data_IF_760642809946
#
_entry.id   IF_760642809946
#
_cell.length_a   1.000
_cell.length_b   1.000
_cell.length_c   1.000
_cell.angle_alpha   90.00
_cell.angle_beta   90.00
_cell.angle_gamma   90.00
#
_symmetry.space_group_name_H-M   'P 1'
#
loop_
_entity.id
_entity.type
_entity.pdbx_description
1 polymer ?
#
# COMPACT_ATOMS: atom_id res chain seq x y z
N UNK A 1 -12.83 32.06 -8.67
CA UNK A 1 -13.21 31.95 -9.83
C UNK A 1 -12.10 31.39 -10.58
N UNK A 2 -12.72 30.12 -11.74
CA UNK A 2 -11.84 29.65 -12.47
C UNK A 2 -11.05 31.18 -12.64
N UNK A 3 -9.82 31.25 -13.08
CA UNK A 3 -9.09 32.06 -13.49
C UNK A 3 -9.15 32.09 -14.80
N UNK A 4 -9.23 32.98 -15.69
CA UNK A 4 -9.19 32.79 -17.31
C UNK A 4 -7.72 33.10 -18.16
N UNK A 5 -6.84 32.80 -16.72
CA UNK A 5 -5.30 32.66 -17.01
C UNK A 5 -5.23 31.26 -17.27
N UNK A 6 -4.26 30.56 -18.76
CA UNK A 6 -3.15 29.66 -18.16
C UNK A 6 -2.23 29.28 -17.48
N UNK A 7 -2.05 28.57 -16.80
CA UNK A 7 -0.47 28.32 -16.05
C UNK A 7 -0.19 27.25 -16.33
N UNK A 8 1.22 27.26 -16.81
CA UNK A 8 2.23 26.07 -16.73
C UNK A 8 3.41 26.29 -16.34
N UNK A 9 3.98 25.04 -15.61
CA UNK A 9 4.82 25.20 -15.01
C UNK A 9 5.43 23.64 -15.04
N UNK A 10 7.08 23.28 -14.79
CA UNK A 10 7.55 21.81 -15.17
C UNK A 10 8.14 21.54 -13.49
N UNK A 11 7.02 20.18 -13.44
CA UNK A 11 6.96 19.52 -12.51
C UNK A 11 8.44 19.01 -12.03
N UNK A 12 8.81 18.99 -10.58
CA UNK A 12 10.28 18.27 -10.03
C UNK A 12 10.59 16.99 -10.64
N UNK A 13 12.06 17.35 -11.75
CA UNK A 13 12.74 15.92 -12.37
C UNK A 13 13.69 15.26 -10.72
N UNK A 14 13.05 13.95 -10.96
CA UNK A 14 13.75 13.02 -10.04
C UNK A 14 14.71 11.94 -10.30
N UNK A 15 15.84 11.64 -10.08
CA UNK A 15 16.47 10.35 -10.11
C UNK A 15 16.34 9.85 -8.72
N UNK A 16 16.71 8.86 -8.84
CA UNK A 16 16.35 7.79 -7.50
C UNK A 16 17.10 6.36 -7.93
N UNK A 17 18.17 6.30 -6.89
CA UNK A 17 19.11 5.02 -7.28
C UNK A 17 19.17 3.86 -6.05
N UNK A 18 18.34 2.88 -6.18
CA UNK A 18 18.70 1.89 -4.76
C UNK A 18 19.57 0.98 -5.08
N UNK A 19 20.04 0.54 -3.89
CA UNK A 19 21.11 -1.08 -4.01
C UNK A 19 20.74 -1.81 -3.17
N UNK A 20 20.40 -3.24 -3.20
CA UNK A 20 19.93 -4.24 -1.99
C UNK A 20 21.43 -5.10 -2.56
N UNK A 21 22.05 -4.99 -1.31
CA UNK A 21 22.71 -6.64 -1.04
C UNK A 21 22.50 -7.18 -1.93
N UNK A 22 21.88 -8.50 -0.77
CA UNK A 22 21.83 -10.01 -0.77
C UNK A 22 19.98 -9.83 -1.90
N UNK A 23 19.13 -9.28 -0.75
CA UNK A 23 17.99 -9.45 -0.76
C UNK A 23 17.32 -8.76 -1.09
N UNK A 24 15.66 -8.73 -2.14
CA UNK A 24 14.98 -7.80 -1.97
C UNK A 24 14.29 -7.23 -0.76
N UNK A 25 14.94 -5.43 -0.83
CA UNK A 25 14.16 -4.95 0.33
C UNK A 25 13.53 -3.82 -0.31
N UNK A 26 12.39 -3.50 0.82
CA UNK A 26 12.05 -1.98 0.24
C UNK A 26 10.03 -1.90 -0.36
N UNK A 27 9.54 -1.07 0.58
CA UNK A 27 7.88 -1.06 0.20
C UNK A 27 7.70 0.39 0.35
N UNK A 28 6.82 0.78 0.00
CA UNK A 28 5.61 1.88 -0.25
C UNK A 28 7.15 3.13 -1.76
N UNK A 29 7.49 2.45 -2.45
CA UNK A 29 8.68 2.77 -3.52
C UNK A 29 7.74 3.10 -4.51
N UNK A 30 6.45 2.65 -4.62
CA UNK A 30 5.92 3.27 -6.02
C UNK A 30 6.03 2.56 -7.31
N UNK A 31 6.54 2.65 -8.34
CA UNK A 31 6.48 2.10 -9.68
C UNK A 31 7.97 1.38 -9.64
N UNK A 32 8.61 1.50 -8.50
CA UNK A 32 9.99 0.70 -8.56
C UNK A 32 9.11 -0.96 -7.75
N UNK A 33 9.83 -1.81 -7.73
CA UNK A 33 9.96 -3.23 -7.26
C UNK A 33 10.93 -3.41 -6.31
N UNK A 34 10.45 -4.65 -5.37
CA UNK A 34 11.77 -5.07 -4.38
C UNK A 34 12.40 -5.87 -5.49
N UNK A 35 13.68 -5.37 -5.54
CA UNK A 35 14.71 -6.20 -6.07
C UNK A 35 16.16 -6.49 -5.29
N UNK A 36 17.14 -6.87 -5.92
CA UNK A 36 18.30 -7.39 -5.43
C UNK A 36 18.84 -6.95 -6.52
N UNK A 37 20.35 -5.91 -5.93
CA UNK A 37 21.31 -5.38 -7.28
C UNK A 37 20.52 -4.00 -6.82
N UNK A 38 21.03 -3.31 -8.25
CA UNK A 38 21.09 -1.88 -8.74
C UNK A 38 19.55 -2.08 -9.31
N UNK A 39 18.70 -0.32 -8.47
CA UNK A 39 17.83 -0.24 -9.37
C UNK A 39 17.78 1.14 -9.35
N UNK A 40 17.19 1.80 -10.77
CA UNK A 40 17.02 3.03 -10.70
C UNK A 40 15.95 3.57 -11.28
N UNK A 41 15.10 4.60 -10.48
CA UNK A 41 13.52 5.56 -10.98
C UNK A 41 13.95 6.62 -11.52
N UNK A 42 13.36 7.17 -12.83
CA UNK A 42 13.67 8.70 -13.57
C UNK A 42 11.77 9.17 -13.63
N UNK A 43 12.00 10.13 -13.23
CA UNK A 43 10.84 10.96 -13.15
C UNK A 43 10.72 12.34 -13.67
N UNK A 44 10.39 12.79 -14.98
CA UNK A 44 9.90 14.60 -14.75
C UNK A 44 8.31 14.72 -15.59
N UNK A 45 8.62 15.87 -15.52
CA UNK A 45 6.85 16.10 -15.94
C UNK A 45 6.69 17.40 -16.21
N UNK A 46 5.73 17.80 -16.32
CA UNK A 46 4.48 19.40 -16.53
C UNK A 46 3.55 19.59 -16.06
N UNK A 47 2.71 20.45 -15.83
CA UNK A 47 1.34 20.83 -15.78
C UNK A 47 1.23 22.00 -16.34
N UNK A 48 -0.08 21.72 -16.78
CA UNK A 48 -0.55 22.48 -17.40
C UNK A 48 -2.30 22.75 -16.77
N UNK A 49 -3.02 24.48 -17.20
CA UNK A 49 -4.29 24.41 -16.42
C UNK A 49 -4.58 25.73 -17.25
N UNK A 50 -5.58 25.41 -17.93
CA UNK A 50 -6.39 26.75 -18.46
C UNK A 50 -7.97 26.20 -18.37
N UNK A 51 -8.08 27.46 -17.53
CA UNK A 51 -9.96 27.67 -16.92
C UNK A 51 -9.94 26.11 -15.68
N UNK A 52 -11.06 26.00 -16.26
CA UNK A 52 -11.65 24.31 -15.37
C UNK A 52 -10.80 23.05 -15.87
N UNK A 53 -9.50 23.38 -16.94
CA UNK A 53 -8.77 22.25 -17.41
C UNK A 53 -7.36 22.02 -16.81
N UNK A 54 -7.40 20.69 -16.29
CA UNK A 54 -5.84 20.92 -15.79
C UNK A 54 -5.22 19.35 -16.49
N UNK A 55 -4.14 19.36 -16.91
CA UNK A 55 -3.11 18.34 -17.50
C UNK A 55 -2.17 17.98 -16.98
N UNK A 56 -1.62 16.83 -16.26
CA UNK A 56 -0.46 17.02 -15.46
C UNK A 56 0.06 15.63 -16.15
N UNK A 57 1.28 15.73 -16.88
CA UNK A 57 1.84 14.34 -17.78
C UNK A 57 3.07 14.50 -16.56
N UNK A 58 3.62 13.21 -15.76
CA UNK A 58 4.38 13.52 -15.10
C UNK A 58 5.13 11.45 -15.09
N UNK A 59 5.45 11.01 -16.13
CA UNK A 59 5.49 9.78 -16.65
C UNK A 59 6.84 9.10 -15.78
N UNK A 60 7.04 8.08 -15.26
CA UNK A 60 8.33 7.66 -14.84
C UNK A 60 8.62 5.91 -15.24
N UNK A 61 10.11 5.91 -15.01
CA UNK A 61 10.76 5.13 -15.95
C UNK A 61 11.34 4.32 -14.74
N UNK A 62 11.83 3.21 -14.35
CA UNK A 62 12.07 2.04 -13.58
C UNK A 62 13.20 1.04 -14.56
N UNK A 63 14.21 0.74 -13.76
CA UNK A 63 15.40 0.04 -14.31
C UNK A 63 16.09 -0.77 -13.11
N UNK A 64 15.68 -2.31 -12.76
CA UNK A 64 16.18 -3.22 -12.10
C UNK A 64 17.24 -4.23 -12.40
N UNK A 65 18.08 -4.04 -12.00
CA UNK A 65 19.07 -5.71 -12.26
C UNK A 65 18.21 -6.64 -12.23
N UNK A 66 17.70 -6.88 -11.10
CA UNK A 66 16.21 -7.92 -10.75
C UNK A 66 17.18 -9.06 -10.04
N UNK A 67 18.83 -9.19 -9.48
CA UNK A 67 19.74 -10.14 -9.36
C UNK A 67 19.11 -11.14 -8.67
N UNK A 68 19.46 -12.74 -9.28
CA UNK A 68 18.92 -13.68 -8.95
C UNK A 68 19.67 -13.74 -7.14
N UNK A 69 18.67 -13.99 -6.04
CA UNK A 69 18.72 -14.30 -4.78
C UNK A 69 18.28 -15.99 -4.22
N UNK A 70 17.98 -16.11 -3.02
CA UNK A 70 17.76 -17.35 -2.50
C UNK A 70 15.79 -17.24 -2.32
N UNK A 71 15.22 -17.77 -3.64
CA UNK A 71 14.02 -17.82 -3.06
C UNK A 71 13.34 -18.97 -2.51
N UNK A 72 12.17 -18.98 -1.88
CA UNK A 72 11.58 -20.04 -1.73
C UNK A 72 11.78 -21.63 -1.98
N UNK A 73 12.31 -22.18 -1.06
CA UNK A 73 12.76 -23.60 -1.47
C UNK A 73 11.50 -24.58 -1.30
N UNK A 74 10.91 -24.92 -2.39
CA UNK A 74 9.73 -25.74 -2.77
C UNK A 74 9.52 -27.11 -2.28
N UNK A 75 10.60 -27.89 -1.70
CA UNK A 75 11.14 -28.79 -0.74
C UNK A 75 10.77 -28.84 0.45
N UNK A 76 9.63 -30.29 0.57
CA UNK A 76 9.37 -30.37 2.38
C UNK A 76 7.71 -30.25 2.31
N UNK A 77 6.91 -30.53 3.40
CA UNK A 77 5.67 -30.45 3.76
C UNK A 77 5.04 -29.27 3.88
N UNK A 78 6.55 -27.67 3.68
CA UNK A 78 5.56 -26.52 4.29
C UNK A 78 5.09 -26.41 2.64
N UNK A 79 5.32 -26.78 1.32
CA UNK A 79 5.31 -26.45 0.34
C UNK A 79 3.64 -25.93 -0.17
N UNK A 80 2.59 -26.78 0.05
CA UNK A 80 1.35 -27.29 -0.08
C UNK A 80 0.70 -25.26 0.32
N UNK A 81 1.03 -25.23 1.92
CA UNK A 81 0.67 -23.74 2.68
C UNK A 81 1.13 -22.49 1.63
N UNK A 82 2.69 -22.46 1.02
CA UNK A 82 2.87 -21.74 -0.02
C UNK A 82 2.14 -21.43 -1.38
N UNK A 83 1.67 -22.64 -2.11
CA UNK A 83 1.28 -22.39 -2.72
C UNK A 83 -0.05 -22.22 -3.20
N UNK A 84 -0.57 -22.49 -1.64
CA UNK A 84 -2.08 -21.96 -1.66
C UNK A 84 -1.69 -20.18 -1.19
N UNK A 85 -0.70 -19.69 -0.80
CA UNK A 85 -0.73 -18.38 -0.94
C UNK A 85 -0.42 -17.54 -1.96
N UNK A 86 0.70 -18.51 -2.74
CA UNK A 86 0.71 -17.65 -4.49
C UNK A 86 -0.55 -17.70 -5.74
N UNK A 87 -1.35 -19.24 -5.14
CA UNK A 87 -2.66 -19.20 -5.90
C UNK A 87 -3.82 -18.32 -5.88
N UNK A 88 -3.65 -17.54 -4.38
CA UNK A 88 -4.83 -16.33 -4.04
C UNK A 88 -4.02 -15.08 -4.13
N UNK A 89 -2.60 -14.39 -4.46
CA UNK A 89 -2.62 -13.49 -4.28
C UNK A 89 -1.32 -13.61 -5.73
N UNK A 90 -1.23 -12.43 -6.18
CA UNK A 90 -0.24 -11.81 -7.47
C UNK A 90 1.41 -10.78 -6.32
N UNK A 91 1.94 -11.93 -5.47
CA UNK A 91 3.05 -11.06 -5.06
C UNK A 91 4.25 -12.31 -5.65
N UNK A 92 5.00 -11.76 -6.63
CA UNK A 92 6.12 -12.73 -6.58
C UNK A 92 7.13 -12.73 -6.17
N UNK A 93 7.92 -13.64 -5.65
CA UNK A 93 8.49 -13.07 -4.73
C UNK A 93 10.38 -12.13 -5.77
N UNK A 94 10.34 -12.82 -6.98
CA UNK A 94 11.10 -12.49 -7.85
C UNK A 94 9.95 -11.60 -9.09
N UNK A 95 10.36 -10.66 -9.80
CA UNK A 95 10.05 -10.18 -10.91
C UNK A 95 10.70 -10.70 -12.44
N UNK A 96 10.82 -12.03 -12.42
CA UNK A 96 10.94 -12.69 -13.68
C UNK A 96 11.86 -13.23 -13.67
N UNK A 97 13.39 -13.91 -14.46
CA UNK A 97 14.46 -14.19 -14.42
C UNK A 97 15.56 -13.46 -15.01
N UNK A 98 15.35 -11.92 -15.38
CA UNK A 98 15.96 -10.76 -16.60
C UNK A 98 15.72 -10.17 -15.58
N UNK A 99 16.80 -8.66 -15.91
CA UNK A 99 16.27 -7.46 -15.55
C UNK A 99 14.97 -6.96 -15.90
N UNK A 100 14.46 -6.20 -14.87
CA UNK A 100 13.36 -5.59 -15.12
C UNK A 100 13.15 -4.12 -15.66
N UNK A 101 12.42 -3.87 -16.34
CA UNK A 101 13.01 -2.43 -17.21
C UNK A 101 11.13 -1.92 -17.19
N UNK A 102 10.35 -0.82 -17.03
CA UNK A 102 9.26 -0.39 -17.10
C UNK A 102 9.04 1.38 -17.51
N UNK A 103 8.10 1.67 -18.47
CA UNK A 103 8.29 2.82 -17.97
C UNK A 103 6.03 2.91 -18.58
N UNK A 104 6.01 3.89 -17.82
CA UNK A 104 4.66 4.36 -17.12
C UNK A 104 4.25 5.93 -17.17
N UNK A 105 2.55 5.99 -17.76
CA UNK A 105 2.26 7.41 -17.76
C UNK A 105 2.21 8.14 -16.04
N UNK A 106 3.16 7.36 -15.00
CA UNK A 106 3.19 7.33 -13.87
C UNK A 106 2.13 8.61 -12.93
N UNK A 107 2.83 9.56 -12.64
CA UNK A 107 1.56 10.42 -11.54
C UNK A 107 1.32 11.76 -12.90
N UNK A 108 0.08 10.82 -13.64
CA UNK A 108 -0.25 11.86 -14.91
C UNK A 108 -1.76 11.66 -14.26
N UNK A 109 -2.34 13.02 -14.95
CA UNK A 109 -3.83 12.93 -14.48
C UNK A 109 -4.40 14.78 -15.54
N UNK A 110 -5.67 14.21 -16.31
CA UNK A 110 -6.14 14.70 -16.83
C UNK A 110 -7.72 15.02 -16.26
N UNK A 111 -8.25 16.27 -15.65
CA UNK A 111 -9.17 17.11 -14.48
C UNK A 111 -9.79 17.67 -15.05
N UNK A 112 -11.13 17.64 -15.06
CA UNK A 112 -12.16 19.43 -15.09
C UNK A 112 -12.65 18.94 -13.47
N UNK A 113 -12.21 20.32 -13.13
CA UNK A 113 -12.30 20.94 -11.75
C UNK A 113 -13.16 22.13 -11.78
N UNK A 114 -14.40 22.24 -10.71
CA UNK A 114 -15.06 23.41 -10.60
C UNK A 114 -14.59 23.92 -9.08
N UNK A 115 -14.86 24.69 -8.02
CA UNK A 115 -15.09 25.39 -7.65
C UNK A 115 -14.84 24.27 -5.91
N UNK A 116 -15.25 22.87 -6.04
CA UNK A 116 -16.09 22.10 -4.81
C UNK A 116 -15.37 21.18 -5.02
N UNK A 117 -15.48 20.43 -6.32
CA UNK A 117 -15.33 18.91 -7.34
C UNK A 117 -14.65 19.02 -8.23
N UNK A 118 -14.00 17.82 -8.72
CA UNK A 118 -13.28 17.69 -9.46
C UNK A 118 -13.32 15.76 -9.97
N UNK A 119 -13.68 15.80 -11.47
CA UNK A 119 -14.11 14.80 -12.30
C UNK A 119 -12.81 14.47 -13.27
N UNK A 120 -12.11 13.34 -13.26
CA UNK A 120 -10.98 13.40 -14.60
C UNK A 120 -10.98 11.45 -14.44
N UNK A 121 -9.63 11.76 -15.34
CA UNK A 121 -8.87 10.65 -15.56
C UNK A 121 -7.27 10.59 -14.96
N UNK A 122 -6.66 9.60 -14.42
CA UNK A 122 -5.65 9.28 -13.50
C UNK A 122 -4.83 7.87 -13.38
N UNK A 123 -3.70 8.24 -13.60
CA UNK A 123 -2.71 7.04 -13.37
C UNK A 123 -1.56 7.28 -11.82
N UNK A 124 -2.13 8.45 -11.29
CA UNK A 124 -1.31 8.58 -9.67
C UNK A 124 -1.54 7.92 -8.92
N UNK A 125 -1.03 7.82 -8.18
CA UNK A 125 -0.47 6.87 -6.80
C UNK A 125 -1.74 7.70 -5.64
N UNK A 126 -2.35 6.42 -5.15
CA UNK A 126 -3.27 7.11 -3.66
C UNK A 126 -2.96 6.68 -2.71
N UNK A 127 -3.02 7.47 -1.62
CA UNK A 127 -2.75 7.20 -0.15
C UNK A 127 -4.46 7.47 0.29
N UNK A 128 -4.50 6.58 1.24
CA UNK A 128 -5.70 6.99 2.09
C UNK A 128 -5.46 6.26 3.33
N UNK A 129 -5.98 7.19 4.59
CA UNK A 129 -5.89 7.02 5.82
C UNK A 129 -4.83 7.54 6.58
N UNK A 130 -4.79 7.70 7.94
CA UNK A 130 -3.43 8.77 8.62
C UNK A 130 -1.94 7.92 8.72
N UNK A 131 -1.99 7.38 8.91
CA UNK A 131 -0.44 6.12 8.53
C UNK A 131 0.72 6.89 7.87
N UNK A 132 1.83 6.49 8.35
CA UNK A 132 2.89 7.44 7.69
C UNK A 132 3.88 6.01 7.02
N UNK A 133 3.79 5.16 7.60
CA UNK A 133 4.68 4.36 6.81
C UNK A 133 3.53 3.29 6.18
N UNK A 134 2.51 2.97 6.68
CA UNK A 134 1.55 2.01 6.15
C UNK A 134 0.24 2.65 5.97
N UNK A 135 -0.80 1.98 4.86
CA UNK A 135 -1.84 2.25 4.87
C UNK A 135 -2.36 0.99 4.67
N UNK A 136 -3.94 0.64 4.95
CA UNK A 136 -4.74 -0.62 4.71
C UNK A 136 -5.22 -0.65 3.50
N UNK A 137 -5.90 0.31 3.01
CA UNK A 137 -6.02 -0.03 1.49
C UNK A 137 -5.57 0.43 -0.01
N UNK A 138 -4.81 1.48 0.93
CA UNK A 138 -4.61 2.54 -0.38
C UNK A 138 -3.11 3.34 -0.20
N UNK A 139 -2.25 2.73 -0.90
CA UNK A 139 -0.80 3.15 -0.35
C UNK A 139 0.44 3.66 -1.47
N UNK A 140 1.66 3.73 -1.19
CA UNK A 140 2.26 4.07 -2.72
C UNK A 140 3.35 2.84 -2.61
N UNK A 141 2.58 1.65 -2.16
CA UNK A 141 3.62 0.25 -2.57
C UNK A 141 3.54 -0.08 -4.34
N UNK A 142 2.26 -0.04 -4.51
CA UNK A 142 2.42 -0.56 -5.98
C UNK A 142 2.04 1.19 -6.80
N UNK A 143 2.29 0.45 -8.38
CA UNK A 143 2.45 1.27 -9.26
C UNK A 143 1.44 2.13 -8.96
N UNK A 144 1.10 3.46 -9.56
CA UNK A 144 -0.11 3.76 -10.05
C UNK A 144 -1.12 3.24 -10.96
N UNK A 145 -2.33 3.27 -10.95
CA UNK A 145 -3.25 2.72 -12.18
C UNK A 145 -4.07 3.24 -12.60
N UNK A 146 -4.70 3.17 -14.04
CA UNK A 146 -5.80 4.00 -14.64
C UNK A 146 -7.09 3.88 -14.27
N UNK A 147 -7.29 5.01 -13.64
CA UNK A 147 -8.59 5.09 -13.12
C UNK A 147 -9.57 6.58 -13.19
N UNK A 148 -10.68 6.49 -13.55
CA UNK A 148 -11.62 7.97 -12.95
C UNK A 148 -11.77 8.26 -11.91
N UNK A 149 -11.39 9.31 -11.85
CA UNK A 149 -11.65 9.87 -10.60
C UNK A 149 -13.13 10.79 -10.43
N UNK A 150 -13.31 11.13 -9.05
CA UNK A 150 -14.60 12.17 -8.57
C UNK A 150 -14.34 12.14 -7.02
N UNK A 151 -13.35 13.76 -6.90
CA UNK A 151 -13.30 14.20 -5.70
C UNK A 151 -13.82 15.56 -5.32
N UNK A 152 -13.84 15.50 -4.03
CA UNK A 152 -13.68 17.05 -3.45
C UNK A 152 -12.35 17.95 -3.53
N UNK A 153 -12.29 18.67 -4.45
CA UNK A 153 -10.74 19.67 -4.44
C UNK A 153 -10.66 20.65 -3.36
N UNK A 154 -11.17 20.77 -2.08
CA UNK A 154 -11.26 21.11 -0.80
C UNK A 154 -12.31 20.85 -0.13
N UNK A 155 -12.03 20.98 0.94
CA UNK A 155 -13.25 20.31 2.40
C UNK A 155 -14.23 21.09 2.13
N UNK A 156 -15.61 20.58 2.01
CA UNK A 156 -16.54 20.89 1.68
C UNK A 156 -17.41 21.27 3.57
N UNK A 157 -17.87 22.62 3.46
CA UNK A 157 -17.93 23.23 5.05
C UNK A 157 -19.32 22.92 5.04
N UNK A 158 -20.14 22.42 6.06
CA UNK A 158 -21.60 22.21 6.71
C UNK A 158 -21.21 22.76 8.29
N UNK A 159 -22.85 22.54 8.55
CA UNK A 159 -22.92 23.28 9.69
C UNK A 159 -22.44 21.92 10.67
N UNK A 160 -22.38 20.92 10.58
CA UNK A 160 -21.57 19.54 11.06
C UNK A 160 -20.01 19.84 11.15
N UNK A 161 -19.59 20.70 9.62
CA UNK A 161 -17.91 20.18 10.12
C UNK A 161 -18.04 20.43 8.93
N UNK A 162 -16.57 19.26 8.42
CA UNK A 162 -15.78 19.70 7.23
C UNK A 162 -15.79 18.09 6.46
N UNK A 163 -15.99 18.15 5.29
CA UNK A 163 -16.56 16.96 4.32
C UNK A 163 -15.15 16.85 3.20
N UNK A 164 -14.47 15.60 2.79
CA UNK A 164 -13.40 15.25 1.68
C UNK A 164 -14.20 14.09 1.41
N UNK A 165 -14.10 13.79 0.21
CA UNK A 165 -13.81 12.88 -0.60
C UNK A 165 -13.41 11.90 -1.79
N UNK A 166 -13.23 10.92 -2.11
CA UNK A 166 -12.82 10.53 -3.75
C UNK A 166 -13.06 9.23 -3.71
N UNK A 167 -13.91 9.15 -4.94
CA UNK A 167 -14.35 7.84 -5.48
C UNK A 167 -13.57 7.80 -6.74
N UNK A 168 -13.12 6.23 -7.09
CA UNK A 168 -12.86 5.80 -8.09
C UNK A 168 -13.19 4.72 -8.69
N UNK A 169 -12.59 4.58 -9.73
CA UNK A 169 -13.30 3.03 -10.86
C UNK A 169 -11.86 3.06 -11.67
N UNK A 170 -11.35 1.74 -11.80
CA UNK A 170 -10.26 1.59 -12.56
C UNK A 170 -9.96 0.26 -12.97
N UNK A 171 -8.68 0.20 -13.29
CA UNK A 171 -8.32 -1.21 -14.13
C UNK A 171 -6.57 -1.70 -13.53
N UNK A 172 -6.83 -2.60 -13.15
CA UNK A 172 -5.85 -3.25 -12.26
C UNK A 172 -5.15 -4.56 -13.19
N UNK A 173 -3.75 -4.58 -13.12
CA UNK A 173 -3.50 -5.57 -13.85
C UNK A 173 -2.47 -7.01 -13.20
N UNK A 174 -2.38 -8.03 -13.99
CA UNK A 174 -1.28 -8.71 -13.28
C UNK A 174 0.19 -8.40 -13.16
N UNK A 175 1.05 -9.21 -12.67
CA UNK A 175 2.49 -8.84 -12.83
C UNK A 175 2.79 -9.52 -13.82
N UNK A 176 2.45 -10.84 -14.52
CA UNK A 176 2.48 -11.63 -15.46
C UNK A 176 3.67 -12.42 -15.48
N UNK A 177 3.98 -12.61 -14.13
CA UNK A 177 4.95 -13.54 -13.14
C UNK A 177 4.34 -14.85 -12.77
N UNK A 178 4.99 -16.18 -12.83
CA UNK A 178 4.02 -17.16 -12.36
C UNK A 178 5.14 -17.75 -11.16
N UNK A 179 4.72 -17.90 -9.87
CA UNK A 179 5.89 -18.29 -8.70
C UNK A 179 6.08 -19.46 -9.05
N UNK A 180 5.74 -20.08 -9.56
CA UNK A 180 5.57 -21.76 -9.26
C UNK A 180 5.69 -22.88 -10.64
N UNK A 181 6.56 -23.71 -11.19
CA UNK A 181 6.35 -24.48 -12.76
C UNK A 181 5.48 -24.46 -12.33
N UNK A 182 4.26 -24.87 -13.50
CA UNK A 182 2.99 -25.46 -13.56
C UNK A 182 2.51 -27.21 -13.53
N UNK A 183 3.27 -27.68 -13.26
CA UNK A 183 3.46 -29.38 -13.27
C UNK A 183 3.63 -29.39 -11.87
N UNK A 184 3.63 -28.68 -10.94
CA UNK A 184 3.64 -28.73 -9.55
C UNK A 184 3.20 -29.95 -8.96
N UNK A 185 3.28 -31.39 -8.83
CA UNK A 185 2.33 -32.04 -8.07
C UNK A 185 3.03 -33.24 -6.88
N UNK A 186 2.29 -32.99 -5.97
CA UNK A 186 2.62 -33.48 -4.31
C UNK A 186 1.31 -35.01 -4.41
N UNK A 187 2.10 -35.88 -3.97
CA UNK A 187 1.14 -36.82 -3.91
C UNK A 187 0.38 -37.13 -5.00
N UNK A 188 0.46 -36.70 -6.21
CA UNK A 188 -1.03 -37.08 -7.16
C UNK A 188 -1.80 -36.07 -7.43
N UNK A 189 -1.55 -34.83 -6.28
CA UNK A 189 -2.43 -33.50 -6.53
C UNK A 189 -1.28 -32.54 -7.18
N UNK A 190 -1.89 -31.66 -8.22
CA UNK A 190 -1.73 -30.40 -8.64
C UNK A 190 -2.09 -29.50 -7.58
N UNK A 191 -1.28 -28.73 -7.10
CA UNK A 191 -1.59 -27.60 -6.02
C UNK A 191 -1.13 -26.26 -7.00
N UNK A 192 -0.35 -26.53 -8.29
CA UNK A 192 -0.38 -24.83 -9.09
C UNK A 192 -1.49 -24.95 -9.84
N UNK A 193 -2.01 -23.72 -9.63
CA UNK A 193 -3.12 -23.08 -10.20
C UNK A 193 -2.66 -21.47 -10.84
N UNK A 194 -2.71 -21.61 -12.26
CA UNK A 194 -1.92 -20.53 -13.28
C UNK A 194 -3.21 -19.19 -12.60
N UNK A 195 -2.88 -18.11 -13.13
CA UNK A 195 -3.37 -16.75 -12.71
C UNK A 195 -4.42 -16.74 -14.36
N UNK A 196 -5.56 -16.09 -13.75
CA UNK A 196 -6.57 -16.41 -14.79
C UNK A 196 -5.73 -14.75 -15.74
N UNK A 197 -5.66 -15.19 -17.23
CA UNK A 197 -5.59 -14.19 -17.67
C UNK A 197 -6.41 -12.87 -18.03
N UNK A 198 -6.71 -11.95 -17.24
CA UNK A 198 -7.84 -11.21 -17.29
C UNK A 198 -7.50 -9.93 -16.43
N UNK A 199 -7.69 -8.69 -16.50
CA UNK A 199 -7.79 -7.32 -15.83
C UNK A 199 -9.13 -7.32 -15.02
N UNK A 200 -8.75 -6.84 -14.05
CA UNK A 200 -9.44 -6.52 -12.64
C UNK A 200 -9.83 -5.14 -12.72
N UNK A 201 -11.41 -5.11 -12.47
CA UNK A 201 -12.01 -3.91 -12.33
C UNK A 201 -11.73 -3.48 -10.55
N UNK A 202 -11.80 -2.41 -10.36
CA UNK A 202 -11.52 -1.65 -9.46
C UNK A 202 -12.49 -0.77 -8.94
N UNK A 203 -13.03 -0.94 -7.77
CA UNK A 203 -14.26 0.94 -7.31
C UNK A 203 -13.92 0.94 -6.13
N UNK A 204 -13.73 2.02 -6.10
CA UNK A 204 -13.44 2.28 -4.43
C UNK A 204 -14.02 3.75 -3.75
N UNK A 205 -13.77 3.99 -2.89
CA UNK A 205 -14.70 4.92 -1.86
C UNK A 205 -13.78 5.47 -0.86
N UNK A 206 -13.08 6.88 -0.36
CA UNK A 206 -12.48 7.40 0.53
C UNK A 206 -13.71 8.39 1.14
N UNK A 207 -14.13 8.94 2.08
CA UNK A 207 -14.76 10.18 2.78
C UNK A 207 -14.05 9.74 4.47
N UNK A 208 -13.68 11.72 4.46
CA UNK A 208 -13.02 12.16 5.67
C UNK A 208 -13.98 13.22 5.94
N UNK A 209 -14.40 13.15 7.48
CA UNK A 209 -15.08 14.07 8.54
C UNK A 209 -13.87 14.61 9.28
N UNK A 210 -14.37 15.91 9.50
CA UNK A 210 -13.78 16.99 10.89
C UNK A 210 -15.03 17.42 11.30
N UNK A 211 -15.24 17.13 12.48
CA UNK A 211 -16.43 17.31 13.42
C UNK A 211 -16.26 19.05 13.83
N UNK A 212 -17.27 19.83 13.75
CA UNK A 212 -16.77 21.11 14.00
C UNK A 212 -16.99 20.77 15.70
N UNK A 213 -17.02 20.21 16.11
CA UNK A 213 -17.36 20.82 17.59
C UNK A 213 -15.96 20.27 18.47
N UNK A 214 -14.97 19.16 17.68
CA UNK A 214 -13.83 18.51 17.81
C UNK A 214 -12.99 18.75 17.11
N UNK A 215 -12.26 20.13 17.75
CA UNK A 215 -11.19 21.00 16.65
C UNK A 215 -9.71 19.62 16.55
N UNK A 216 -9.01 19.39 15.61
CA UNK A 216 -8.55 18.63 15.18
C UNK A 216 -8.25 17.13 14.91
N UNK A 217 -9.53 16.49 15.32
CA UNK A 217 -10.41 15.54 15.01
C UNK A 217 -10.99 15.25 13.69
N UNK A 218 -10.12 14.15 12.85
CA UNK A 218 -10.46 13.56 12.01
C UNK A 218 -11.28 12.80 11.55
N UNK A 219 -11.85 12.26 11.04
CA UNK A 219 -12.59 10.62 10.86
C UNK A 219 -12.94 10.41 9.52
N UNK A 220 -12.19 8.77 9.28
CA UNK A 220 -12.18 8.62 7.74
C UNK A 220 -13.22 7.19 7.87
N UNK A 221 -13.24 7.16 6.52
CA UNK A 221 -14.13 5.56 6.04
C UNK A 221 -13.58 5.39 4.52
N UNK A 222 -13.08 4.46 4.82
CA UNK A 222 -12.83 3.78 2.78
C UNK A 222 -13.23 2.58 2.41
N UNK A 223 -13.80 1.96 1.41
CA UNK A 223 -14.06 1.07 1.04
C UNK A 223 -13.62 0.56 -0.46
N UNK A 224 -13.29 -0.50 -0.66
CA UNK A 224 -13.04 -0.77 -2.21
C UNK A 224 -13.27 -2.16 -2.57
N UNK A 225 -13.94 -2.47 -3.56
CA UNK A 225 -14.34 -3.79 -4.07
C UNK A 225 -13.38 -3.93 -5.71
N UNK A 226 -13.01 -5.24 -5.63
CA UNK A 226 -12.47 -5.62 -7.24
C UNK A 226 -12.48 -7.10 -7.67
N UNK A 227 -12.80 -7.46 -8.58
CA UNK A 227 -13.23 -8.66 -9.50
C UNK A 227 -12.78 -8.82 -10.93
N UNK A 228 -12.14 -9.60 -11.38
CA UNK A 228 -12.30 -10.00 -12.68
C UNK A 228 -13.20 -9.28 -13.54
N UNK A 229 -12.68 -8.40 -14.79
CA UNK A 229 -13.42 -7.43 -15.54
C UNK A 229 -15.00 -8.87 -16.12
N UNK A 230 -14.17 -9.92 -16.64
CA UNK A 230 -15.05 -11.09 -17.13
C UNK A 230 -16.36 -11.37 -16.34
N UNK A 231 -16.52 -11.20 -14.94
CA UNK A 231 -17.17 -11.44 -14.08
C UNK A 231 -18.07 -9.90 -13.43
N UNK A 232 -17.92 -8.96 -14.56
CA UNK A 232 -18.34 -7.68 -14.42
C UNK A 232 -19.87 -7.78 -14.98
N UNK A 233 -20.99 -7.23 -13.62
CA UNK A 233 -22.22 -7.00 -14.08
C UNK A 233 -22.22 -5.51 -15.14
N UNK A 234 -23.40 -5.84 -15.73
CA UNK A 234 -23.87 -4.02 -16.62
C UNK A 234 -24.55 -3.21 -15.34
N UNK A 235 -25.24 -3.23 -14.12
CA UNK A 235 -26.19 -3.06 -13.21
C UNK A 235 -25.04 -1.34 -12.77
N UNK A 236 -25.40 -0.46 -12.10
CA UNK A 236 -25.01 0.56 -11.41
C UNK A 236 -24.17 -0.26 -10.32
N UNK A 237 -25.34 -0.73 -9.51
CA UNK A 237 -24.25 -1.96 -8.44
C UNK A 237 -22.95 -2.61 -8.34
N UNK A 238 -23.01 -2.99 -9.71
CA UNK A 238 -21.74 -3.31 -10.55
C UNK A 238 -20.66 -2.97 -10.66
N UNK A 239 -21.29 -1.18 -11.07
CA UNK A 239 -19.88 -0.55 -11.06
C UNK A 239 -19.46 0.30 -10.08
N UNK A 240 -20.51 0.51 -9.30
CA UNK A 240 -20.74 1.13 -7.66
C UNK A 240 -20.56 0.72 -6.53
N UNK A 241 -20.46 -0.90 -6.48
CA UNK A 241 -20.55 -1.33 -5.64
C UNK A 241 -20.30 -1.64 -3.77
N UNK A 242 -19.83 0.07 -3.50
CA UNK A 242 -19.61 0.32 -2.21
C UNK A 242 -20.81 1.37 -1.71
N UNK A 243 -21.94 1.43 -2.52
CA UNK A 243 -23.01 1.75 -2.21
C UNK A 243 -24.02 0.97 -1.32
N UNK A 244 -23.72 -0.54 -1.54
CA UNK A 244 -24.44 -1.68 -1.42
C UNK A 244 -23.97 -1.85 0.53
N UNK A 245 -24.78 -2.62 1.05
CA UNK A 245 -24.55 -2.70 2.65
C UNK A 245 -23.60 -3.53 2.60
N UNK A 246 -23.13 -3.72 4.08
CA UNK A 246 -22.20 -4.00 4.69
C UNK A 246 -22.41 -5.66 5.07
N UNK A 247 -23.46 -6.14 5.32
CA UNK A 247 -24.02 -7.47 5.48
C UNK A 247 -24.60 -8.42 4.22
N UNK A 248 -23.80 -9.03 4.42
CA UNK A 248 -24.36 -10.70 3.79
C UNK A 248 -25.67 -10.54 3.54
N UNK A 249 -25.73 -10.97 5.16
CA UNK A 249 -27.64 -11.37 4.77
C UNK A 249 -28.52 -10.33 4.20
N UNK A 250 -28.52 -8.97 3.86
CA UNK A 250 -29.03 -7.97 2.95
C UNK A 250 -28.68 -8.36 1.59
N UNK A 251 -27.47 -9.10 1.15
CA UNK A 251 -26.80 -8.79 0.02
C UNK A 251 -26.25 -10.36 -0.27
N UNK A 252 -27.45 -11.38 -0.56
CA UNK A 252 -27.04 -12.76 -0.44
C UNK A 252 -26.08 -13.95 -1.59
N UNK A 253 -25.83 -12.88 -2.54
CA UNK A 253 -25.67 -12.79 -4.20
C UNK A 253 -24.35 -12.13 -4.03
N UNK A 254 -23.45 -12.25 -3.24
CA UNK A 254 -21.97 -11.85 -3.19
C UNK A 254 -21.15 -12.68 -4.12
N UNK A 255 -21.22 -13.65 -3.60
CA UNK A 255 -20.24 -14.87 -3.86
C UNK A 255 -20.41 -15.44 -4.60
N UNK A 256 -22.09 -15.00 -5.44
CA UNK A 256 -21.75 -15.33 -7.16
C UNK A 256 -21.24 -14.20 -7.91
N UNK A 257 -20.81 -12.88 -7.13
CA UNK A 257 -20.60 -11.99 -8.14
C UNK A 257 -18.82 -12.22 -8.15
N UNK A 258 -18.53 -12.71 -7.22
CA UNK A 258 -16.72 -13.55 -7.34
C UNK A 258 -15.92 -11.87 -6.91
N UNK A 259 -16.44 -11.09 -6.47
CA UNK A 259 -15.99 -9.93 -5.97
C UNK A 259 -15.56 -9.91 -4.57
N UNK A 260 -14.16 -9.35 -4.41
CA UNK A 260 -13.72 -8.98 -3.19
C UNK A 260 -13.99 -7.87 -2.72
N UNK A 261 -13.81 -7.69 -1.42
CA UNK A 261 -14.24 -6.09 -0.80
C UNK A 261 -13.36 -6.20 0.52
N UNK A 262 -12.35 -4.90 0.66
CA UNK A 262 -12.07 -4.36 1.77
C UNK A 262 -12.67 -3.32 2.16
N UNK A 263 -12.39 -3.05 3.58
CA UNK A 263 -13.51 -1.78 4.53
C UNK A 263 -12.03 -1.25 5.23
N UNK A 264 -12.11 -0.01 5.32
CA UNK A 264 -11.45 0.58 6.85
C UNK A 264 -12.14 1.95 7.43
N UNK A 265 -12.29 1.85 8.33
CA UNK A 265 -12.26 3.55 9.23
C UNK A 265 -11.21 3.70 9.47
N UNK A 266 -11.24 5.09 9.95
CA UNK A 266 -9.52 5.95 10.86
C UNK A 266 -10.12 6.99 11.34
N UNK A 267 -9.24 7.12 12.20
CA UNK A 267 -9.36 8.12 13.05
C UNK A 267 -7.98 8.72 13.45
N UNK A 268 -7.65 10.37 13.29
CA UNK A 268 -6.37 11.21 13.63
C UNK A 268 -6.80 12.16 14.45
N UNK A 269 -6.26 11.78 15.39
CA UNK A 269 -6.27 14.09 16.12
C UNK A 269 -5.51 14.69 16.29
N UNK A 270 -5.11 15.25 16.24
CA UNK A 270 -3.97 16.61 15.94
C UNK A 270 -4.55 17.63 17.31
N UNK A 271 -3.23 17.83 18.29
CA UNK A 271 -3.25 18.61 19.05
C UNK A 271 -2.29 19.56 18.64
N UNK A 272 -2.51 20.84 18.51
CA UNK A 272 -1.54 21.75 18.09
C UNK A 272 -0.82 22.31 19.33
N UNK A 273 -1.66 22.43 20.40
CA UNK A 273 -0.70 23.03 21.72
C UNK A 273 0.56 22.33 21.92
N UNK A 274 0.35 20.85 22.09
CA UNK A 274 1.20 19.99 22.37
C UNK A 274 2.02 19.74 21.22
N UNK A 275 1.75 20.03 20.03
CA UNK A 275 1.99 19.14 18.83
C UNK A 275 2.31 17.78 18.90
N UNK A 276 1.14 17.49 19.10
CA UNK A 276 1.11 15.84 19.09
C UNK A 276 -0.12 15.15 18.47
N UNK A 277 0.02 14.47 17.52
CA UNK A 277 -0.52 13.56 16.57
C UNK A 277 -0.84 11.75 17.23
N UNK A 278 -1.94 11.68 17.44
CA UNK A 278 -2.76 10.62 17.63
C UNK A 278 -3.04 9.79 16.14
N UNK A 279 -2.74 8.74 15.63
CA UNK A 279 -4.20 8.39 15.13
C UNK A 279 -4.30 6.64 14.60
N UNK A 280 -4.89 5.85 14.14
CA UNK A 280 -5.15 4.38 14.03
C UNK A 280 -6.26 4.45 12.87
N UNK A 281 -6.38 2.89 12.36
CA UNK A 281 -7.34 2.75 11.21
C UNK A 281 -6.96 1.43 11.63
N UNK A 282 -8.48 0.90 11.40
CA UNK A 282 -9.06 -0.29 11.58
C UNK A 282 -9.27 -0.87 10.18
N UNK A 283 -9.48 -2.00 9.56
CA UNK A 283 -10.23 -3.02 8.69
C UNK A 283 -10.37 -4.15 8.59
N UNK A 284 -11.51 -4.00 7.41
CA UNK A 284 -11.97 -5.34 7.74
C UNK A 284 -11.71 -6.09 6.15
N UNK A 285 -11.09 -7.30 5.91
CA UNK A 285 -11.79 -8.00 4.36
C UNK A 285 -12.74 -8.66 4.62
N UNK A 286 -13.78 -8.69 3.54
CA UNK A 286 -14.94 -9.48 3.47
C UNK A 286 -15.99 -8.96 3.76
N UNK A 287 -17.31 -9.37 3.95
CA UNK A 287 -18.31 -8.87 4.48
C UNK A 287 -18.75 -9.28 5.72
N UNK A 288 -19.69 -8.78 6.92
CA UNK A 288 -20.11 -9.34 7.87
C UNK A 288 -21.16 -10.33 7.99
N UNK A 289 -21.74 -10.81 8.07
CA UNK A 289 -22.67 -11.87 7.95
C UNK A 289 -24.06 -11.08 8.46
N UNK A 290 -23.82 -10.37 9.71
CA UNK A 290 -24.89 -9.41 10.45
C UNK A 290 -24.44 -8.10 11.15
N UNK A 291 -25.66 -7.65 11.41
CA UNK A 291 -25.22 -6.92 13.05
C UNK A 291 -25.06 -7.80 14.39
N UNK A 292 -25.37 -8.42 14.49
CA UNK A 292 -24.84 -9.28 15.38
C UNK A 292 -23.76 -9.83 15.63
N UNK A 293 -23.14 -10.06 14.26
CA UNK A 293 -21.64 -10.46 13.93
C UNK A 293 -21.03 -9.41 14.11
N UNK A 294 -21.05 -8.27 13.74
CA UNK A 294 -20.26 -7.11 14.34
C UNK A 294 -19.72 -6.98 15.54
N UNK A 295 -21.25 -7.03 15.96
CA UNK A 295 -21.51 -7.17 18.15
C UNK A 295 -20.25 -8.47 18.37
N UNK A 296 -20.41 -9.38 18.04
CA UNK A 296 -19.99 -11.02 18.86
C UNK A 296 -18.52 -11.09 18.23
N UNK A 297 -18.04 -10.89 17.04
CA UNK A 297 -16.54 -11.14 16.36
C UNK A 297 -16.37 -9.95 15.81
N UNK A 298 -16.20 -8.70 16.17
CA UNK A 298 -15.41 -7.41 15.99
C UNK A 298 -14.18 -7.85 15.05
N UNK A 299 -13.44 -8.75 15.43
CA UNK A 299 -11.68 -9.29 15.65
C UNK A 299 -11.97 -9.40 14.13
N UNK A 300 -12.47 -10.33 13.75
CA UNK A 300 -12.61 -11.20 12.57
C UNK A 300 -12.48 -10.46 11.56
N UNK A 301 -11.46 -10.87 10.63
CA UNK A 301 -11.09 -11.09 9.02
C UNK A 301 -10.18 -9.10 9.39
N UNK A 302 -10.09 -8.73 10.77
CA UNK A 302 -9.45 -7.30 11.05
C UNK A 302 -7.92 -7.47 10.37
N UNK A 303 -7.75 -5.88 10.19
CA UNK A 303 -6.13 -5.84 10.35
C UNK A 303 -6.27 -4.23 10.93
N UNK A 304 -5.37 -4.16 11.33
CA UNK A 304 -4.94 -2.70 12.13
C UNK A 304 -3.55 -1.87 12.15
N UNK A 305 -3.53 -0.51 11.92
CA UNK A 305 -2.43 -0.02 12.36
C UNK A 305 -3.15 1.45 13.12
N UNK A 306 -1.71 1.58 13.98
CA UNK A 306 -2.05 2.88 14.94
C UNK A 306 -0.27 3.65 15.35
N UNK A 307 -0.73 4.94 15.40
CA UNK A 307 0.35 5.53 15.17
C UNK A 307 0.76 6.56 16.54
N UNK A 308 1.86 7.42 16.61
CA UNK A 308 1.31 8.78 16.99
C UNK A 308 3.21 9.60 16.30
N UNK A 309 2.81 10.83 16.58
CA UNK A 309 4.16 11.97 16.02
C UNK A 309 3.97 12.67 17.06
N UNK A 310 5.47 13.27 17.81
CA UNK A 310 5.01 14.26 18.46
C UNK A 310 6.55 15.21 17.80
N UNK A 311 6.62 16.21 17.89
CA UNK A 311 7.31 17.51 17.83
C UNK A 311 7.51 18.16 18.80
N UNK A 312 9.12 18.36 18.87
CA UNK A 312 9.74 19.09 20.07
C UNK A 312 10.23 19.88 19.40
N UNK A 313 9.69 21.86 19.72
CA UNK A 313 10.40 22.71 19.16
C UNK A 313 11.69 22.69 19.98
N UNK A 314 13.04 23.93 18.98
CA UNK A 314 13.49 23.97 19.48
C UNK A 314 13.92 25.49 19.53
N UNK A 315 13.54 26.14 18.24
CA UNK A 315 13.72 26.76 18.13
C UNK A 315 12.94 27.55 16.22
N UNK A 316 12.96 28.50 15.94
CA UNK A 316 11.71 28.65 14.67
C UNK A 316 12.63 27.83 13.44
N UNK A 317 12.16 27.41 12.98
CA UNK A 317 12.30 26.21 11.81
C UNK A 317 13.59 24.89 12.12
N UNK A 318 13.87 25.05 13.70
CA UNK A 318 14.40 23.72 14.17
C UNK A 318 13.84 22.75 14.93
N UNK A 319 13.43 21.44 14.89
CA UNK A 319 12.74 20.55 15.90
C UNK A 319 13.24 19.32 15.64
N UNK A 320 13.00 18.42 16.24
CA UNK A 320 13.10 17.08 16.68
C UNK A 320 11.67 16.43 15.98
N UNK A 321 11.62 15.45 15.75
CA UNK A 321 10.20 14.56 15.30
C UNK A 321 10.46 13.38 15.85
N UNK A 322 9.70 12.76 16.73
CA UNK A 322 9.99 11.70 17.34
C UNK A 322 8.45 11.01 16.13
N UNK A 323 8.34 10.08 15.72
CA UNK A 323 6.73 9.13 15.06
C UNK A 323 7.39 7.84 15.83
N UNK A 324 6.10 6.62 16.09
CA UNK A 324 5.55 5.70 16.10
C UNK A 324 4.33 5.03 15.56
N UNK A 325 4.66 3.76 14.31
CA UNK A 325 3.35 3.51 13.96
C UNK A 325 3.92 1.81 14.29
N UNK A 326 2.82 1.02 14.87
CA UNK A 326 2.43 0.17 14.60
C UNK A 326 1.40 -0.37 13.47
N UNK A 327 1.53 -1.55 12.85
CA UNK A 327 0.54 -2.48 12.09
C UNK A 327 0.91 -3.45 11.70
N UNK A 328 -0.26 -4.22 12.03
CA UNK A 328 -0.69 -5.50 11.68
C UNK A 328 -2.11 -6.01 11.10
N UNK A 329 -1.59 -7.19 9.92
CA UNK A 329 -2.09 -7.90 9.00
C UNK A 329 -2.55 -9.19 9.23
N UNK A 330 -1.70 -9.77 10.40
CA UNK A 330 -1.91 -10.53 11.18
C UNK A 330 -3.80 -11.31 11.71
N UNK A 331 -4.08 -12.71 11.27
CA UNK A 331 -5.39 -13.27 11.04
C UNK A 331 -5.39 -13.09 12.55
N UNK A 332 -6.96 -12.88 12.66
CA UNK A 332 -7.21 -13.26 14.90
C UNK A 332 -7.54 -15.15 15.08
N UNK A 333 -7.02 -15.32 16.38
CA UNK A 333 -7.42 -16.39 16.58
C UNK A 333 -8.78 -16.88 16.69
N UNK A 334 -9.52 -16.34 16.20
CA UNK A 334 -10.75 -16.42 15.84
C UNK A 334 -11.07 -17.49 14.04
N UNK A 335 -9.97 -17.28 13.93
CA UNK A 335 -9.96 -18.84 12.70
C UNK A 335 -10.06 -20.03 13.07
N UNK A 336 -9.68 -20.28 14.27
CA UNK A 336 -9.69 -21.91 14.72
C UNK A 336 -11.37 -22.26 15.03
N UNK A 337 -12.20 -21.37 15.16
CA UNK A 337 -13.75 -21.54 14.86
C UNK A 337 -14.29 -21.25 13.39
N UNK A 338 -14.05 -20.12 13.17
CA UNK A 338 -14.66 -19.50 12.20
C UNK A 338 -13.87 -19.20 11.07
N UNK A 339 -13.74 -20.12 9.51
CA UNK A 339 -12.88 -19.72 8.35
C UNK A 339 -12.66 -18.17 8.28
N UNK A 340 -11.36 -17.41 8.04
CA UNK A 340 -11.62 -15.73 7.41
C UNK A 340 -10.43 -15.98 6.51
N UNK A 341 -10.24 -14.84 5.75
CA UNK A 341 -9.28 -14.98 4.30
C UNK A 341 -8.55 -14.00 5.11
N UNK A 342 -7.30 -14.43 5.22
CA UNK A 342 -6.02 -13.18 5.02
C UNK A 342 -5.85 -12.49 4.58
N UNK A 343 -5.37 -11.15 4.74
CA UNK A 343 -5.93 -10.08 3.93
C UNK A 343 -4.99 -9.51 2.90
N UNK A 344 -5.61 -9.19 1.93
CA UNK A 344 -5.06 -9.27 0.08
C UNK A 344 -4.91 -10.21 -0.59
N UNK A 345 -5.77 -11.25 0.23
CA UNK A 345 -5.91 -12.81 -0.48
C UNK A 345 -7.20 -13.25 -0.44
N UNK A 346 -7.62 -13.43 -1.85
CA UNK A 346 -9.39 -14.01 -1.92
C UNK A 346 -9.14 -15.29 -2.83
N UNK A 347 -10.34 -16.21 -2.58
CA UNK A 347 -9.94 -17.19 -3.60
C UNK A 347 -10.91 -17.52 -5.26
N UNK A 348 -11.69 -16.28 -5.26
CA UNK A 348 -11.81 -16.22 -6.52
C UNK A 348 -11.44 -14.87 -7.47
N UNK A 349 -10.99 -13.84 -6.75
CA UNK A 349 -10.07 -13.18 -7.34
C UNK A 349 -8.83 -13.43 -6.93
N UNK A 350 -8.16 -14.21 -7.96
CA UNK A 350 -6.89 -15.16 -7.38
C UNK A 350 -5.55 -14.02 -7.52
N UNK A 351 -5.60 -12.96 -8.20
CA UNK A 351 -4.44 -11.80 -7.89
C UNK A 351 -4.50 -11.34 -6.67
N UNK A 352 -5.46 -11.40 -5.82
CA UNK A 352 -5.35 -10.87 -4.79
C UNK A 352 -5.42 -9.24 -4.51
N UNK A 353 -5.61 -8.52 -3.92
CA UNK A 353 -5.45 -6.91 -3.90
C UNK A 353 -4.17 -6.36 -4.09
N UNK A 354 -3.62 -6.52 -5.49
CA UNK A 354 -2.50 -6.16 -6.22
C UNK A 354 -2.86 -5.43 -7.41
N UNK A 355 -1.57 -4.72 -7.42
CA UNK A 355 -1.57 -4.07 -8.64
C UNK A 355 0.04 -4.55 -9.34
N UNK A 356 0.38 -5.30 -10.54
CA UNK A 356 1.64 -5.43 -11.31
C UNK A 356 1.95 -6.00 -9.99
N UNK A 357 1.74 -7.31 -9.49
CA UNK A 357 2.68 -7.95 -8.46
C UNK A 357 3.03 -7.16 -7.53
N UNK A 358 1.86 -6.20 -7.22
CA UNK A 358 2.65 -5.74 -5.60
C UNK A 358 1.11 -5.29 -4.75
N UNK A 359 1.22 -5.46 -4.23
CA UNK A 359 0.05 -5.02 -2.93
C UNK A 359 -0.84 -3.61 -2.61
N UNK A 360 -2.01 -3.11 -2.86
CA UNK A 360 -2.57 -1.93 -3.00
C UNK A 360 -2.23 -0.86 -2.05
N UNK A 361 -2.36 -1.83 -0.96
CA UNK A 361 -2.47 -1.34 0.47
C UNK A 361 -1.23 -1.53 1.22
N UNK A 362 -1.34 -1.88 2.54
CA UNK A 362 -0.22 -2.27 3.50
C UNK A 362 1.21 -3.02 2.76
N UNK A 363 2.51 -2.17 2.19
CA UNK A 363 3.48 -3.08 1.43
C UNK A 363 4.24 -4.20 2.75
N UNK A 364 3.66 -4.21 3.47
CA UNK A 364 4.38 -5.43 4.38
C UNK A 364 3.97 -6.76 3.81
N UNK A 365 2.41 -6.36 3.42
CA UNK A 365 1.73 -7.93 3.13
C UNK A 365 1.22 -8.74 3.74
N UNK A 366 0.38 -9.66 3.05
CA UNK A 366 -0.40 -10.57 4.66
C UNK A 366 -0.15 -11.09 5.49
N UNK A 367 -0.94 -11.40 6.92
CA UNK A 367 0.05 -11.81 7.70
C UNK A 367 0.68 -11.54 8.26
N UNK A 368 1.46 -9.99 8.22
CA UNK A 368 2.98 -9.73 8.37
C UNK A 368 2.22 -8.52 9.67
N UNK A 369 3.39 -8.03 10.46
CA UNK A 369 3.09 -7.16 11.48
C UNK A 369 4.37 -6.55 11.32
N UNK A 370 4.54 -5.25 11.53
CA UNK A 370 5.31 -3.82 11.62
C UNK A 370 5.50 -2.89 12.94
N UNK A 371 6.84 -2.79 13.68
CA UNK A 371 6.38 -1.34 14.04
C UNK A 371 7.80 -1.10 13.28
N UNK A 372 7.51 0.71 13.56
CA UNK A 372 8.50 1.35 12.87
C UNK A 372 8.95 2.51 14.50
N UNK A 373 9.62 3.10 14.65
CA UNK A 373 10.59 4.46 15.30
C UNK A 373 10.98 4.92 14.16
N UNK A 374 10.60 6.50 14.20
CA UNK A 374 11.49 7.41 13.28
C UNK A 374 11.52 8.38 14.20
N UNK A 375 12.99 9.08 14.34
CA UNK A 375 13.67 10.56 15.20
C UNK A 375 13.71 11.02 13.94
N UNK A 376 13.72 11.98 13.55
CA UNK A 376 13.88 13.15 12.65
C UNK A 376 14.24 14.52 13.35
N UNK A 377 15.92 14.87 12.84
CA UNK A 377 16.07 16.49 13.06
C UNK A 377 15.97 16.95 11.81
N UNK A 378 15.29 18.48 12.06
CA UNK A 378 14.38 19.09 11.17
C UNK A 378 15.36 20.23 11.15
N UNK A 379 15.72 20.63 10.40
CA UNK A 379 16.36 22.58 10.15
C UNK A 379 15.95 22.94 9.00
N UNK A 380 16.23 24.48 8.81
CA UNK A 380 15.41 24.81 7.28
C UNK A 380 15.84 24.40 5.88
N UNK A 381 16.90 23.44 5.94
CA UNK A 381 18.03 23.18 4.86
C UNK A 381 18.07 21.95 4.83
N UNK A 382 17.91 21.11 5.70
CA UNK A 382 18.45 19.63 6.29
C UNK A 382 17.36 18.82 7.13
N UNK A 383 17.28 17.68 6.65
CA UNK A 383 16.93 16.65 7.36
C UNK A 383 17.55 15.67 7.75
N UNK A 384 17.90 15.24 9.02
CA UNK A 384 18.63 13.95 9.08
C UNK A 384 18.07 13.12 10.48
N UNK A 385 17.79 11.83 9.98
CA UNK A 385 17.35 10.93 11.00
C UNK A 385 17.92 9.84 11.08
N UNK A 386 16.69 8.67 12.00
CA UNK A 386 17.04 7.08 12.22
C UNK A 386 15.62 6.23 12.15
N UNK A 387 15.37 5.32 11.85
CA UNK A 387 14.64 4.50 11.25
C UNK A 387 15.11 3.38 12.44
N UNK A 388 14.11 2.70 13.17
CA UNK A 388 14.32 1.44 13.68
C UNK A 388 12.85 0.74 13.81
N UNK A 389 13.28 -0.55 12.70
CA UNK A 389 11.89 -1.11 12.32
C UNK A 389 11.90 -2.85 12.83
N UNK A 390 10.74 -3.54 13.57
CA UNK A 390 11.04 -4.60 13.61
C UNK A 390 10.03 -5.21 12.61
N UNK A 391 10.12 -5.93 12.10
CA UNK A 391 9.44 -6.69 10.48
C UNK A 391 9.18 -8.42 11.18
N UNK A 392 8.13 -8.63 10.73
CA UNK A 392 7.52 -10.16 11.19
C UNK A 392 7.32 -10.54 9.94
N UNK A 393 7.31 -11.32 9.44
CA UNK A 393 7.08 -11.98 7.43
C UNK A 393 5.62 -12.79 7.66
N UNK A 394 4.73 -12.67 7.67
CA UNK A 394 3.46 -13.76 7.52
C UNK A 394 3.54 -14.43 8.08
N UNK A 395 3.04 -14.31 9.23
CA UNK A 395 2.99 -14.90 10.57
C UNK A 395 1.82 -15.97 10.29
N UNK A 396 0.80 -15.56 9.40
CA UNK A 396 -0.30 -16.32 9.45
C UNK A 396 0.14 -17.97 8.83
N UNK A 397 1.06 -17.54 7.30
CA UNK A 397 1.77 -18.99 7.15
C UNK A 397 2.76 -19.56 7.77
N UNK A 398 3.03 -18.83 8.97
CA UNK A 398 3.57 -19.22 9.80
C UNK A 398 3.42 -20.12 10.84
N UNK A 399 1.92 -19.80 11.50
CA UNK A 399 1.30 -20.66 11.88
C UNK A 399 0.43 -21.66 11.96
N UNK A 400 0.01 -21.63 10.37
CA UNK A 400 -0.17 -22.47 9.49
C UNK A 400 0.64 -23.75 9.19
N UNK A 401 2.05 -23.32 8.75
CA UNK A 401 2.65 -24.39 8.45
C UNK A 401 3.76 -24.83 9.20
N UNK A 402 4.25 -23.68 9.91
CA UNK A 402 5.26 -24.37 10.93
C UNK A 402 5.08 -25.08 12.48
N UNK A 403 4.47 -23.94 12.88
CA UNK A 403 3.86 -24.72 14.23
C UNK A 403 4.84 -24.46 14.99
N UNK A 404 6.41 -24.23 14.97
CA UNK A 404 7.33 -23.98 15.50
C UNK A 404 7.97 -22.89 15.84
N UNK A 405 8.55 -22.90 17.34
CA UNK A 405 8.58 -21.86 18.04
C UNK A 405 9.71 -20.95 17.51
N UNK A 406 11.11 -21.43 17.29
CA UNK A 406 12.22 -21.58 16.95
C UNK A 406 11.99 -20.65 15.46
N UNK A 407 11.02 -20.47 14.69
CA UNK A 407 11.26 -20.91 13.07
C UNK A 407 10.89 -19.43 12.42
N UNK A 408 10.23 -18.25 13.68
CA UNK A 408 9.65 -17.11 13.03
C UNK A 408 10.57 -16.30 12.21
N UNK A 409 10.48 -16.04 10.41
CA UNK A 409 11.34 -14.84 10.01
C UNK A 409 10.57 -13.96 10.59
N UNK A 410 12.03 -12.74 10.98
CA UNK A 410 11.96 -12.10 11.75
C UNK A 410 12.90 -10.70 11.19
N UNK A 411 12.85 -9.49 10.48
CA UNK A 411 13.82 -8.41 10.34
C UNK A 411 13.98 -7.25 11.10
N UNK A 412 15.17 -7.29 11.79
CA UNK A 412 15.39 -5.77 12.63
C UNK A 412 16.54 -5.22 11.53
N UNK A 413 15.70 -4.10 11.38
CA UNK A 413 15.86 -3.05 10.14
C UNK A 413 16.48 -1.76 11.38
N UNK A 414 17.76 -1.44 10.85
CA UNK A 414 18.21 0.15 11.17
C UNK A 414 18.55 1.32 10.20
N UNK A 415 18.15 2.14 10.28
CA UNK A 415 18.08 2.88 8.88
C UNK A 415 18.84 4.39 8.98
N UNK A 416 19.54 5.03 8.69
CA UNK A 416 20.05 6.33 8.97
C UNK A 416 19.82 7.23 7.43
N UNK A 417 19.10 8.37 7.61
CA UNK A 417 19.16 9.40 6.33
C UNK A 417 19.22 10.34 6.77
N UNK A 418 19.86 11.00 5.20
CA UNK A 418 20.18 13.03 5.33
C UNK A 418 19.39 13.49 3.67
N UNK A 419 19.01 14.49 4.08
CA UNK A 419 18.40 15.26 2.90
C UNK A 419 19.07 16.22 3.16
N UNK A 420 19.15 17.01 2.16
CA UNK A 420 19.58 18.56 1.87
C UNK A 420 19.31 19.29 0.51
N UNK A 421 18.54 20.51 0.87
CA UNK A 421 18.15 21.46 0.04
C UNK A 421 19.24 22.23 -0.33
N UNK A 422 19.48 22.52 -1.80
CA UNK A 422 20.36 23.77 -2.35
C UNK A 422 19.72 24.28 -3.39
N UNK A 423 19.02 25.23 -3.38
CA UNK A 423 18.92 26.44 -4.30
C UNK A 423 17.38 25.58 -5.24
N UNK A 424 17.50 25.04 -6.00
CA UNK A 424 16.18 24.18 -6.71
C UNK A 424 17.15 23.23 -6.90
N UNK A 425 18.21 22.48 -5.72
CA UNK A 425 18.05 21.01 -5.73
C UNK A 425 17.86 20.52 -4.17
N UNK A 426 17.13 18.80 -4.16
CA UNK A 426 17.47 18.17 -3.13
C UNK A 426 17.86 16.98 -3.67
N UNK A 427 18.94 16.77 -2.44
CA UNK A 427 19.38 15.53 -2.53
C UNK A 427 18.88 14.84 -1.33
N UNK A 428 18.99 13.24 -1.15
CA UNK A 428 18.64 12.59 -0.21
C UNK A 428 19.61 11.19 -0.43
N UNK A 429 20.00 11.04 1.13
CA UNK A 429 20.42 9.33 1.29
C UNK A 429 20.11 8.92 2.21
N UNK A 430 19.93 7.57 2.20
CA UNK A 430 19.60 6.68 3.05
C UNK A 430 20.41 5.31 3.32
N UNK A 431 20.64 4.83 4.28
CA UNK A 431 21.62 3.70 4.17
C UNK A 431 20.88 2.57 5.49
N UNK A 432 20.39 1.64 5.08
CA UNK A 432 19.47 0.44 6.20
C UNK A 432 20.34 -0.78 5.98
N UNK A 433 20.50 -1.29 7.39
CA UNK A 433 21.10 -2.28 7.91
C UNK A 433 19.89 -3.10 8.21
N UNK A 434 19.85 -4.75 7.80
CA UNK A 434 18.43 -5.35 7.92
C UNK A 434 18.96 -6.71 8.50
N UNK A 435 18.90 -6.79 9.88
CA UNK A 435 19.54 -8.29 10.08
C UNK A 435 18.49 -8.77 10.17
N UNK A 436 18.22 -10.16 9.50
CA UNK A 436 17.59 -10.91 8.82
C UNK A 436 17.52 -12.15 9.84
N UNK A 437 16.32 -12.60 10.37
CA UNK A 437 17.05 -14.20 11.25
C UNK A 437 15.79 -14.69 10.36
N UNK A 438 16.12 -16.48 10.84
CA UNK A 438 15.32 -17.16 10.08
C UNK A 438 14.70 -16.95 8.77
N UNK A 439 15.64 -16.71 7.86
CA UNK A 439 15.28 -16.01 6.38
C UNK A 439 14.44 -17.09 5.86
N UNK A 440 12.99 -17.05 5.50
CA UNK A 440 12.22 -18.19 4.42
C UNK A 440 11.68 -19.22 5.23
N UNK A 441 11.70 -18.99 7.14
CA UNK A 441 11.44 -19.63 7.99
C UNK A 441 12.81 -20.77 8.36
N UNK A 442 13.66 -20.59 7.73
CA UNK A 442 14.81 -21.55 8.01
C UNK A 442 15.40 -21.47 9.61
N UNK A 443 15.53 -22.43 10.49
CA UNK A 443 15.39 -21.67 11.34
C UNK A 443 17.64 -21.67 11.40
N UNK A 444 17.97 -20.57 12.40
CA UNK A 444 19.22 -20.27 12.26
C UNK A 444 19.58 -19.64 11.02
N UNK A 445 19.04 -19.32 10.18
CA UNK A 445 19.67 -19.09 9.05
C UNK A 445 19.12 -16.90 8.84
N UNK A 446 20.93 -16.97 9.49
CA UNK A 446 20.96 -14.95 9.81
C UNK A 446 21.85 -14.57 9.25
N UNK A 447 21.73 -13.37 8.65
CA UNK A 447 22.60 -13.04 7.91
C UNK A 447 21.98 -11.16 7.87
N UNK A 448 23.22 -10.22 7.03
CA UNK A 448 23.31 -8.70 7.43
C UNK A 448 22.61 -8.93 5.25
N UNK A 449 21.65 -7.85 5.15
CA UNK A 449 21.29 -7.13 3.60
C UNK A 449 21.58 -5.81 4.04
N UNK A 450 22.24 -5.10 3.11
CA UNK A 450 22.07 -3.72 2.99
C UNK A 450 21.74 -3.16 1.96
N UNK A 451 21.40 -2.41 2.09
CA UNK A 451 20.50 -0.90 1.26
C UNK A 451 21.19 0.11 1.28
N UNK A 452 21.47 0.82 0.21
CA UNK A 452 21.55 2.37 -0.06
C UNK A 452 20.71 2.81 -0.95
N UNK A 453 20.10 3.86 -0.84
CA UNK A 453 19.46 4.49 -1.64
C UNK A 453 19.96 6.39 -1.77
N UNK A 454 19.93 6.33 -2.77
CA UNK A 454 20.61 8.02 -3.26
C UNK A 454 19.70 8.79 -4.01
N UNK A 455 19.22 9.58 -3.83
CA UNK A 455 18.31 10.89 -4.53
C UNK A 455 18.79 12.26 -5.01
N UNK A 456 18.25 13.16 -6.45
CA UNK A 456 18.56 14.08 -6.97
C UNK A 456 17.22 14.58 -7.53
N UNK A 457 16.96 15.31 -6.76
CA UNK A 457 15.62 16.68 -7.44
C UNK A 457 15.72 17.68 -7.48
N UNK A 458 15.15 17.78 -9.04
CA UNK A 458 15.52 19.59 -9.32
C UNK A 458 13.84 20.10 -9.54
N UNK A 459 14.36 21.01 -9.12
CA UNK A 459 12.67 22.07 -9.22
C UNK A 459 12.97 23.12 -9.86
N UNK A 460 12.37 23.59 -10.79
CA UNK A 460 12.39 24.72 -11.94
C UNK A 460 11.58 25.76 -11.39
#
# INVERSE_FOLDING_TARGET
PVSDTTISHLLPATVLTSYNSDVPMGWNDGAMIPAAGLQTYLTAGFFLQHKALSLQVKPEFVYAENRDFETFSLQGAYRAPMLVLWNSTDIPERFGTSSYSRFRLGQSALRLSSRSVSVGISTENLWWGPGFRNSLLMSNNAPGFLHGTFNSVKPLKTFLGSFEFQIIGGRLEGSGVQPVPADYVVNGVNYFEPKIADARYISALTFNYQPRWIPGLFLGFSRSFHLYISDMGSGLTDVFPFILPFEKKRVPLEDEKRRDQLASFSARWVFPASQLEIYGEIGWNDYKNSLIDWYLSLEHSRAYLFGMRKVFLQSPGRYVRFAFENTSMEMTADRLVRNNGPWYRHDFVRHGYTNEGQVLGAGIGPGSNLQTFDVAFVRPSTISGFTIERYAHNMDYYYDAFKVYDSKWVDVNFGGYYQRRVKKMAYSARLNFALIRNYQWVVDKVFLNTQLQLSATRYF
#
